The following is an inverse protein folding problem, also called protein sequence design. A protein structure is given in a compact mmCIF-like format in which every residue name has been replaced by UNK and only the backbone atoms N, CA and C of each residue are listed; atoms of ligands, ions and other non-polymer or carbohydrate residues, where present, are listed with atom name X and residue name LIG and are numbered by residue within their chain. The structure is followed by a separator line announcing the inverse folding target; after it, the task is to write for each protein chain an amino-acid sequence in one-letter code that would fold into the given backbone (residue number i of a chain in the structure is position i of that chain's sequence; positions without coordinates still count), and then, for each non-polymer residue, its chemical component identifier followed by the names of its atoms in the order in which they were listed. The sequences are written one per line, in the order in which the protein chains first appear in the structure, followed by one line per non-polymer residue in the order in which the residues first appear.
data_IF_196578765092
#
_entry.id   IF_196578765092
#
_cell.length_a   1.000
_cell.length_b   1.000
_cell.length_c   1.000
_cell.angle_alpha   90.00
_cell.angle_beta   90.00
_cell.angle_gamma   90.00
#
_symmetry.space_group_name_H-M   'P 1'
#
loop_
_entity.id
_entity.type
_entity.pdbx_description
1 polymer ?
#
# COMPACT_ATOMS: atom_id res chain seq x y z
N UNK A 1 -52.18 39.93 17.46
CA UNK A 1 -51.14 38.80 16.72
C UNK A 1 -50.12 39.22 16.51
N UNK A 2 -49.27 40.05 16.81
CA UNK A 2 -48.00 40.44 16.53
C UNK A 2 -46.56 39.88 17.17
N UNK A 3 -47.26 38.88 18.99
CA UNK A 3 -46.20 38.95 19.75
C UNK A 3 -46.18 37.23 19.32
N UNK A 4 -46.26 36.48 18.59
CA UNK A 4 -46.07 34.80 18.08
C UNK A 4 -45.13 34.77 17.99
N UNK A 5 -44.85 35.93 16.29
CA UNK A 5 -43.55 35.63 15.21
C UNK A 5 -42.43 36.44 15.90
N UNK A 6 -42.41 37.07 17.17
CA UNK A 6 -41.19 37.51 17.77
C UNK A 6 -40.18 35.73 18.54
N UNK A 7 -41.08 35.17 18.93
CA UNK A 7 -40.50 33.87 19.30
C UNK A 7 -40.27 33.06 18.58
N UNK A 8 -40.71 32.71 17.44
CA UNK A 8 -40.24 31.88 16.64
C UNK A 8 -38.83 32.22 16.06
N UNK A 9 -39.06 33.21 15.41
CA UNK A 9 -37.91 33.95 14.71
C UNK A 9 -36.18 33.99 15.79
N UNK A 10 -36.44 34.33 16.97
CA UNK A 10 -35.29 34.25 18.34
C UNK A 10 -35.12 32.62 18.83
N UNK A 11 -35.75 31.97 18.55
CA UNK A 11 -35.79 30.53 18.84
C UNK A 11 -35.00 29.59 17.70
N UNK A 12 -35.97 30.03 16.55
CA UNK A 12 -34.77 29.64 14.76
C UNK A 12 -33.53 29.81 15.06
N UNK A 13 -33.35 31.62 15.44
CA UNK A 13 -31.74 32.01 15.52
C UNK A 13 -30.96 31.39 16.41
N UNK A 14 -31.47 30.83 17.59
CA UNK A 14 -30.64 30.41 19.28
C UNK A 14 -30.78 28.51 18.36
N UNK A 15 -31.40 28.31 17.90
CA UNK A 15 -31.16 26.87 17.50
C UNK A 15 -29.73 26.50 16.14
N UNK A 16 -30.12 27.86 15.40
CA UNK A 16 -29.06 27.62 14.46
C UNK A 16 -27.61 27.82 15.14
N UNK A 17 -27.88 28.87 16.08
CA UNK A 17 -26.28 28.92 16.65
C UNK A 17 -25.92 27.98 17.67
N UNK A 18 -26.73 27.43 18.23
CA UNK A 18 -26.75 26.20 18.80
C UNK A 18 -26.31 25.17 18.18
N UNK A 19 -26.55 24.97 16.78
CA UNK A 19 -26.36 23.88 16.01
C UNK A 19 -24.81 24.34 15.29
N UNK A 20 -24.49 25.83 14.94
CA UNK A 20 -23.35 26.00 14.59
C UNK A 20 -22.40 25.85 15.87
N UNK A 21 -22.86 25.98 17.09
CA UNK A 21 -22.04 26.30 18.02
C UNK A 21 -21.71 24.46 18.78
N UNK A 22 -22.89 23.70 18.00
CA UNK A 22 -22.29 22.33 18.12
C UNK A 22 -22.12 21.58 17.14
N UNK A 23 -21.53 21.68 15.93
CA UNK A 23 -20.35 21.76 15.15
C UNK A 23 -19.59 22.93 15.27
N UNK A 24 -18.83 22.78 16.52
CA UNK A 24 -17.85 23.19 17.19
C UNK A 24 -16.72 22.59 16.23
N UNK A 25 -16.11 22.92 15.58
CA UNK A 25 -14.40 22.86 14.70
C UNK A 25 -14.33 21.54 15.22
N UNK A 26 -14.57 20.83 14.37
CA UNK A 26 -13.67 19.20 14.17
C UNK A 26 -12.38 19.56 14.43
N UNK A 27 -11.64 19.55 15.45
CA UNK A 27 -10.36 20.11 14.60
C UNK A 27 -9.91 18.96 14.25
N UNK A 28 -9.35 19.47 12.36
CA UNK A 28 -8.77 18.35 12.03
C UNK A 28 -7.83 17.07 12.55
N UNK A 29 -7.70 16.19 12.44
CA UNK A 29 -6.75 15.79 13.13
C UNK A 29 -5.09 15.78 12.61
N UNK A 30 -4.48 16.20 12.95
CA UNK A 30 -3.03 17.04 12.22
C UNK A 30 -2.44 15.71 11.74
N UNK A 31 -1.53 16.02 10.60
CA UNK A 31 -0.69 14.93 10.22
C UNK A 31 0.78 15.33 10.79
N UNK A 32 1.33 14.17 11.31
CA UNK A 32 2.21 14.55 12.30
C UNK A 32 3.78 13.67 11.05
N UNK A 33 4.93 14.31 11.24
CA UNK A 33 5.89 13.76 10.52
C UNK A 33 6.97 13.20 11.54
N UNK A 34 6.97 11.35 11.87
CA UNK A 34 8.47 11.05 12.35
C UNK A 34 9.29 10.69 11.35
N UNK A 35 10.46 10.72 12.46
CA UNK A 35 11.98 10.53 11.19
C UNK A 35 12.41 9.16 12.18
N UNK A 36 13.30 8.47 11.12
CA UNK A 36 14.44 7.73 11.97
C UNK A 36 15.70 7.38 10.71
N UNK A 37 16.95 7.78 11.02
CA UNK A 37 17.66 7.96 10.29
C UNK A 37 19.11 7.52 11.22
N UNK A 38 19.68 6.87 10.38
CA UNK A 38 21.28 6.15 10.43
C UNK A 38 22.10 6.67 9.37
N UNK A 39 23.59 6.32 9.66
CA UNK A 39 24.84 6.61 8.64
C UNK A 39 24.07 6.09 7.24
N UNK A 40 23.05 4.91 7.18
CA UNK A 40 23.35 4.33 5.56
C UNK A 40 21.58 5.30 4.95
N UNK A 41 20.39 5.17 6.05
CA UNK A 41 18.92 5.50 5.66
C UNK A 41 18.48 6.46 6.38
N UNK A 42 17.71 7.53 5.66
CA UNK A 42 16.94 8.48 6.34
C UNK A 42 15.41 8.07 6.27
N UNK A 43 14.65 8.16 7.05
CA UNK A 43 13.05 7.74 6.55
C UNK A 43 11.86 8.62 7.32
N UNK A 44 10.98 9.16 6.53
CA UNK A 44 10.19 9.92 6.79
C UNK A 44 8.47 9.01 6.78
N UNK A 45 8.11 9.37 8.00
CA UNK A 45 6.79 8.57 8.15
C UNK A 45 5.96 9.59 8.19
N UNK A 46 4.17 9.29 8.31
CA UNK A 46 2.98 10.23 8.63
C UNK A 46 2.61 9.48 9.13
N UNK A 47 2.09 10.01 10.68
CA UNK A 47 1.10 8.97 11.45
C UNK A 47 -0.76 8.85 10.80
N UNK A 48 -0.97 9.71 9.42
CA UNK A 48 -1.77 9.24 8.01
C UNK A 48 -1.53 7.74 7.65
N UNK A 49 -2.18 6.95 7.86
CA UNK A 49 -1.75 5.98 6.73
C UNK A 49 -0.64 5.05 6.78
N UNK A 50 0.09 5.51 8.03
CA UNK A 50 1.13 4.47 8.30
C UNK A 50 1.82 5.32 7.33
N UNK A 51 2.21 6.09 6.66
CA UNK A 51 2.73 6.10 5.39
C UNK A 51 4.30 6.14 5.51
N UNK A 52 4.99 6.00 4.59
CA UNK A 52 6.42 6.00 4.30
C UNK A 52 6.42 7.45 3.41
N UNK A 53 6.62 8.71 3.95
CA UNK A 53 6.38 9.54 2.33
C UNK A 53 7.73 9.85 2.05
N UNK A 54 9.02 9.43 3.16
CA UNK A 54 10.21 9.78 2.29
C UNK A 54 10.95 8.19 2.75
N UNK A 55 11.99 8.47 1.86
CA UNK A 55 13.30 7.30 1.90
C UNK A 55 14.43 7.49 1.13
N UNK A 56 15.32 8.19 1.74
CA UNK A 56 16.80 8.18 1.39
C UNK A 56 17.63 7.47 1.87
N UNK A 57 18.50 6.90 0.43
CA UNK A 57 19.99 6.28 0.55
C UNK A 57 20.66 7.01 -0.05
N UNK A 58 21.98 6.35 -0.13
CA UNK A 58 23.05 6.80 -0.51
C UNK A 58 23.37 6.57 -2.00
N UNK A 59 23.56 7.33 -2.97
CA UNK A 59 24.19 7.19 -4.67
C UNK A 59 25.27 6.40 -4.35
N UNK A 60 26.15 6.12 -5.74
CA UNK A 60 27.38 5.44 -5.96
C UNK A 60 28.25 6.70 -5.69
N UNK A 61 27.87 7.72 -5.18
CA UNK A 61 28.85 8.60 -4.98
C UNK A 61 29.24 9.28 -3.46
N UNK A 62 27.90 8.66 -2.45
CA UNK A 62 27.77 9.14 -0.76
C UNK A 62 26.75 10.06 -1.25
N UNK A 63 26.08 10.37 -2.03
CA UNK A 63 24.97 11.64 -1.59
C UNK A 63 23.67 10.86 -1.54
N UNK A 64 22.68 11.21 -0.61
CA UNK A 64 21.75 10.44 0.06
C UNK A 64 20.25 11.19 -1.39
N UNK A 65 19.92 10.51 -1.89
CA UNK A 65 18.94 10.87 -2.61
C UNK A 65 17.47 9.68 -1.89
N UNK A 66 15.91 10.82 -2.25
CA UNK A 66 15.22 10.05 -1.95
C UNK A 66 14.32 9.62 -3.40
N UNK A 67 14.22 7.61 -2.85
CA UNK A 67 14.10 6.79 -3.75
C UNK A 67 12.40 6.16 -3.78
N UNK A 68 11.34 7.55 -2.68
CA UNK A 68 10.03 6.95 -3.33
C UNK A 68 9.23 8.42 -3.59
N UNK A 69 8.49 8.05 -4.46
CA UNK A 69 7.63 9.28 -4.91
C UNK A 69 6.49 9.77 -3.67
N UNK A 70 5.98 10.64 -3.63
CA UNK A 70 5.17 11.07 -2.39
C UNK A 70 5.11 12.69 -2.58
N UNK A 71 4.03 13.31 -1.88
CA UNK A 71 3.90 14.61 -2.72
C UNK A 71 4.76 15.89 -1.05
N UNK A 72 5.09 16.67 -1.76
CA UNK A 72 5.93 17.86 -1.10
C UNK A 72 4.92 18.48 -0.25
N UNK A 73 3.94 18.94 -0.46
CA UNK A 73 2.70 19.42 0.70
C UNK A 73 1.99 18.09 1.29
N UNK A 74 2.32 17.62 3.04
CA UNK A 74 2.03 16.81 3.29
C UNK A 74 -0.31 16.59 3.59
N UNK A 75 -0.71 17.57 3.03
CA UNK A 75 -1.84 18.03 3.09
C UNK A 75 -2.68 17.36 2.29
N UNK A 76 -2.02 16.87 0.90
CA UNK A 76 -1.95 15.89 -0.04
C UNK A 76 -2.68 14.67 0.64
N UNK A 77 -1.66 14.19 1.28
CA UNK A 77 -1.99 12.63 1.77
C UNK A 77 -3.26 12.52 2.36
N UNK A 78 -4.07 13.72 2.39
CA UNK A 78 -5.46 13.70 2.77
C UNK A 78 -6.14 12.62 2.11
N UNK A 79 -6.11 12.68 0.92
CA UNK A 79 -6.46 12.34 -0.57
C UNK A 79 -5.88 11.22 -1.14
N UNK A 80 -4.68 11.41 -0.88
CA UNK A 80 -3.58 10.00 -1.58
C UNK A 80 -4.24 9.31 -2.62
N UNK A 81 -4.63 9.78 -3.36
CA UNK A 81 -5.55 8.74 -4.70
C UNK A 81 -4.77 7.60 -5.40
N UNK A 82 -3.22 7.45 -4.70
CA UNK A 82 -2.43 6.86 -5.54
C UNK A 82 -2.14 5.63 -4.17
N UNK A 83 -2.42 5.71 -3.07
CA UNK A 83 -1.69 5.93 -2.04
C UNK A 83 -0.45 5.48 -1.65
N UNK A 84 0.22 6.56 -2.07
CA UNK A 84 1.71 6.77 -1.97
C UNK A 84 2.46 6.51 -0.58
N UNK A 85 3.12 5.35 -0.34
CA UNK A 85 3.77 4.91 0.88
C UNK A 85 2.89 3.99 1.74
N UNK A 86 1.81 4.45 1.74
CA UNK A 86 0.70 4.03 2.67
C UNK A 86 0.53 2.17 3.23
N UNK A 87 0.26 2.15 4.40
CA UNK A 87 -0.17 0.81 4.96
C UNK A 87 -1.33 0.60 4.13
N UNK A 88 -1.51 -0.59 3.25
CA UNK A 88 -3.11 -1.15 2.93
C UNK A 88 -3.85 -2.11 3.45
N UNK A 89 -5.33 -2.21 3.60
CA UNK A 89 -5.57 -3.13 4.81
C UNK A 89 -7.37 -2.37 4.83
N UNK A 90 -7.85 -3.50 4.99
CA UNK A 90 -7.90 -4.59 5.90
C UNK A 90 -7.15 -5.73 4.72
N UNK A 91 -7.81 -5.78 3.39
CA UNK A 91 -7.23 -6.67 2.05
C UNK A 91 -6.50 -5.51 1.18
N UNK A 92 -5.25 -5.96 0.82
CA UNK A 92 -4.28 -5.25 -0.32
C UNK A 92 -5.16 -6.01 -1.33
N UNK A 93 -4.92 -5.00 -2.53
CA UNK A 93 -5.63 -5.46 -4.16
C UNK A 93 -7.10 -5.06 -4.25
N UNK A 94 -7.73 -6.63 -4.88
CA UNK A 94 -9.06 -6.41 -5.09
C UNK A 94 -9.85 -7.78 -4.36
N UNK A 95 -11.30 -7.39 -4.16
CA UNK A 95 -12.13 -8.45 -3.70
C UNK A 95 -13.09 -8.10 -4.87
N UNK A 96 -13.20 -9.27 -5.59
CA UNK A 96 -14.52 -8.90 -6.85
C UNK A 96 -15.81 -9.03 -5.94
N UNK A 97 -16.27 -7.76 -6.99
CA UNK A 97 -18.28 -8.01 -6.06
C UNK A 97 -18.40 -7.27 -5.30
N UNK A 98 -16.97 -6.67 -4.48
CA UNK A 98 -17.25 -6.60 -3.07
C UNK A 98 -17.78 -7.49 -1.85
N UNK A 99 -17.33 -8.99 -2.05
CA UNK A 99 -18.07 -9.98 -1.61
C UNK A 99 -16.62 -10.68 -0.80
N UNK A 100 -16.65 -10.60 0.50
CA UNK A 100 -16.01 -11.59 1.10
C UNK A 100 -17.02 -12.78 1.59
N UNK A 101 -16.33 -13.86 1.09
CA UNK A 101 -16.78 -15.07 1.64
C UNK A 101 -15.93 -16.13 2.83
N UNK A 102 -16.48 -16.45 4.31
CA UNK A 102 -15.93 -17.04 5.08
C UNK A 102 -17.02 -17.85 5.41
N UNK A 103 -16.65 -19.15 5.03
CA UNK A 103 -17.48 -20.49 5.46
C UNK A 103 -18.86 -20.21 4.35
N UNK A 104 -19.70 -20.32 5.44
CA UNK A 104 -21.08 -20.53 4.64
C UNK A 104 -21.86 -18.26 4.46
N UNK A 105 -20.95 -17.75 5.06
CA UNK A 105 -21.14 -16.66 5.16
C UNK A 105 -20.51 -15.49 3.65
N UNK A 106 -21.54 -14.86 3.82
CA UNK A 106 -20.76 -13.67 2.62
C UNK A 106 -20.89 -12.31 3.16
N UNK A 107 -19.77 -11.70 3.76
CA UNK A 107 -19.79 -10.17 4.08
C UNK A 107 -19.62 -8.94 2.49
N UNK A 108 -21.14 -8.18 2.76
CA UNK A 108 -20.57 -6.98 1.85
C UNK A 108 -19.23 -6.25 1.92
N UNK A 109 -19.05 -5.66 1.16
CA UNK A 109 -17.69 -4.97 1.67
C UNK A 109 -18.37 -3.89 1.50
N UNK A 110 -17.66 -2.67 1.40
CA UNK A 110 -17.42 -1.20 0.87
C UNK A 110 -16.97 -1.44 -0.68
N UNK A 111 -17.65 -1.14 -1.82
CA UNK A 111 -18.04 -1.03 -3.53
C UNK A 111 -16.89 0.37 -3.67
N UNK A 112 -15.89 0.32 -3.75
CA UNK A 112 -15.10 1.37 -4.41
C UNK A 112 -14.28 1.64 -5.94
N UNK A 113 -13.96 0.62 -6.59
CA UNK A 113 -13.27 0.14 -7.43
C UNK A 113 -14.37 -0.57 -8.61
N UNK A 114 -15.16 0.05 -9.23
CA UNK A 114 -16.02 -0.81 -10.68
C UNK A 114 -16.83 -1.93 -10.23
N UNK A 115 -17.48 -1.55 -8.83
CA UNK A 115 -18.22 -2.19 -8.44
C UNK A 115 -17.81 -3.55 -7.23
N UNK A 116 -15.86 -3.82 -7.16
CA UNK A 116 -15.06 -4.17 -6.56
C UNK A 116 -14.72 -3.47 -5.17
N UNK A 117 -14.04 -4.38 -3.90
CA UNK A 117 -13.43 -3.64 -3.46
C UNK A 117 -12.11 -3.35 -3.82
N UNK A 118 -11.50 -2.07 -3.20
CA UNK A 118 -10.10 -1.97 -3.90
C UNK A 118 -9.32 -1.09 -2.46
N UNK A 119 -8.12 -2.46 -2.38
CA UNK A 119 -7.65 -2.02 -0.59
C UNK A 119 -8.47 -1.35 0.95
N UNK A 120 -9.49 -2.32 0.88
CA UNK A 120 -9.89 -2.24 2.14
C UNK A 120 -11.21 -1.30 1.92
N UNK A 121 -11.83 -0.84 0.91
CA UNK A 121 -12.29 0.26 0.52
C UNK A 121 -12.35 1.24 0.89
N UNK A 122 -13.64 2.21 0.95
CA UNK A 122 -13.47 4.03 0.80
C UNK A 122 -12.63 4.24 1.84
N UNK A 123 -13.13 3.95 3.11
CA UNK A 123 -12.40 4.41 4.64
C UNK A 123 -11.37 3.18 5.14
N UNK A 124 -10.80 2.91 4.05
CA UNK A 124 -9.21 1.74 4.67
C UNK A 124 -8.84 2.82 5.77
N UNK A 125 -7.63 1.77 6.22
CA UNK A 125 -6.47 2.09 7.22
C UNK A 125 -5.46 3.01 6.92
N UNK A 126 -5.56 2.99 4.93
CA UNK A 126 -4.74 3.94 4.32
C UNK A 126 -4.59 5.24 4.51
N UNK A 127 -5.76 5.83 4.67
CA UNK A 127 -6.35 7.27 4.76
C UNK A 127 -6.93 7.43 6.69
N UNK A 128 -6.86 6.69 7.36
CA UNK A 128 -7.07 7.33 8.67
C UNK A 128 -5.91 7.32 9.45
N UNK A 129 -6.06 8.18 10.77
CA UNK A 129 -4.53 8.18 11.77
C UNK A 129 -4.23 7.04 12.21
N UNK A 130 -3.50 6.67 12.82
CA UNK A 130 -2.31 6.12 13.49
C UNK A 130 -1.96 6.50 14.76
N UNK A 131 -2.28 5.90 15.88
CA UNK A 131 -1.47 6.26 17.00
C UNK A 131 0.11 5.97 16.53
N UNK A 132 0.88 6.59 16.94
CA UNK A 132 2.17 6.11 16.95
C UNK A 132 3.63 6.21 18.19
N UNK A 133 3.90 4.96 18.39
CA UNK A 133 4.59 4.60 19.65
C UNK A 133 6.40 4.89 19.03
N UNK A 134 7.26 5.27 19.91
CA UNK A 134 8.61 5.49 19.47
C UNK A 134 9.07 4.39 20.04
N UNK A 135 9.74 3.44 19.74
CA UNK A 135 10.94 2.51 20.09
C UNK A 135 12.43 2.21 20.15
N UNK A 136 13.11 1.29 20.01
CA UNK A 136 14.21 1.18 20.28
C UNK A 136 14.49 1.19 18.44
N UNK A 137 15.16 2.15 17.91
CA UNK A 137 15.57 1.89 16.21
C UNK A 137 14.43 1.93 15.55
N UNK A 138 13.24 1.98 15.91
CA UNK A 138 11.97 2.46 15.77
C UNK A 138 10.82 2.76 15.86
N UNK A 139 9.81 3.05 14.88
CA UNK A 139 8.50 3.20 15.14
C UNK A 139 7.49 2.46 15.15
N UNK A 140 6.04 2.15 15.91
CA UNK A 140 5.28 1.22 16.38
C UNK A 140 4.25 2.19 15.62
N UNK A 141 3.25 1.94 14.90
CA UNK A 141 1.90 2.17 14.44
C UNK A 141 0.82 1.27 14.31
N UNK A 142 0.04 2.15 15.15
CA UNK A 142 -1.17 1.13 15.92
C UNK A 142 -2.28 1.67 15.61
N UNK A 143 -3.48 0.91 14.55
CA UNK A 143 -5.01 1.38 14.56
C UNK A 143 -5.99 0.13 14.96
N UNK A 144 -6.87 1.13 15.51
CA UNK A 144 -8.12 -0.25 15.80
C UNK A 144 -8.96 -0.12 14.58
N UNK A 145 -9.43 -1.44 14.02
CA UNK A 145 -10.63 -1.73 13.06
C UNK A 145 -12.00 -2.71 13.41
N UNK A 146 -12.65 -1.79 14.03
CA UNK A 146 -14.54 -2.94 14.59
C UNK A 146 -14.40 -3.42 13.38
N UNK A 147 -15.62 -4.24 14.32
CA UNK A 147 -16.22 -5.35 13.36
C UNK A 147 -17.24 -4.66 12.22
N UNK A 148 -17.42 -5.13 11.07
CA UNK A 148 -18.24 -4.19 9.77
C UNK A 148 -17.65 -3.19 9.65
N UNK A 149 -16.18 -2.48 10.01
CA UNK A 149 -15.62 -1.78 8.86
C UNK A 149 -15.58 -2.13 8.06
N UNK A 150 -15.43 -0.96 6.62
CA UNK A 150 -15.91 -1.23 5.14
C UNK A 150 -16.61 -2.74 5.10
N UNK A 151 -17.47 -3.10 6.21
CA UNK A 151 -17.95 -4.23 5.98
C UNK A 151 -17.52 -5.68 5.93
N UNK A 152 -16.50 -5.80 6.76
CA UNK A 152 -14.97 -7.00 7.12
C UNK A 152 -15.84 -7.41 8.36
N UNK A 153 -15.70 -8.28 8.76
CA UNK A 153 -15.93 -9.13 10.23
C UNK A 153 -14.74 -8.91 11.26
N UNK A 154 -14.80 -9.58 12.28
CA UNK A 154 -13.99 -9.35 13.32
C UNK A 154 -13.62 -7.91 14.02
N UNK A 155 -13.63 -7.63 15.16
CA UNK A 155 -12.39 -6.60 15.88
C UNK A 155 -11.42 -6.76 15.19
N UNK A 156 -9.95 -5.65 15.22
CA UNK A 156 -8.79 -5.58 14.54
C UNK A 156 -8.31 -4.66 15.81
N UNK A 157 -7.30 -4.76 16.53
CA UNK A 157 -5.90 -4.21 16.24
C UNK A 157 -4.70 -4.45 15.66
N UNK A 158 -4.24 -3.78 14.82
CA UNK A 158 -3.80 -3.77 13.88
C UNK A 158 -2.44 -2.96 14.37
N UNK A 159 -1.29 -3.05 14.20
CA UNK A 159 0.57 -2.71 14.18
C UNK A 159 1.58 -3.20 13.23
N UNK A 160 2.06 -2.33 12.71
CA UNK A 160 2.86 -2.08 11.57
C UNK A 160 4.30 -1.36 12.15
N UNK A 161 4.92 -1.94 12.55
CA UNK A 161 6.51 -1.55 12.83
C UNK A 161 7.20 -1.44 11.74
N UNK A 162 8.11 -0.19 11.97
CA UNK A 162 9.14 0.06 10.70
C UNK A 162 10.54 0.23 11.90
N UNK A 163 11.68 -0.72 11.43
CA UNK A 163 12.80 -0.67 12.24
C UNK A 163 13.97 -0.64 11.12
N UNK A 164 14.49 0.12 11.56
CA UNK A 164 15.87 0.39 10.96
C UNK A 164 17.16 -0.37 11.69
N UNK A 165 17.92 -1.33 10.76
CA UNK A 165 18.93 -1.80 10.94
C UNK A 165 20.19 -1.96 9.96
N UNK A 166 20.69 -0.96 9.87
CA UNK A 166 21.99 -0.93 8.94
C UNK A 166 21.45 0.14 8.03
N UNK A 167 21.77 -0.44 7.21
CA UNK A 167 21.20 -0.55 5.40
C UNK A 167 19.88 -1.10 5.33
N UNK A 168 19.07 -1.71 6.21
CA UNK A 168 17.61 -2.42 5.82
C UNK A 168 16.33 -1.26 6.63
N UNK A 169 15.71 -1.44 6.25
CA UNK A 169 14.31 -1.32 6.42
C UNK A 169 13.37 -1.87 6.80
N UNK A 170 12.83 -2.61 7.98
CA UNK A 170 11.87 -3.99 7.73
C UNK A 170 10.64 -3.26 8.54
N UNK A 171 9.52 -3.63 7.62
CA UNK A 171 8.11 -3.55 8.05
C UNK A 171 7.76 -4.68 8.52
N UNK A 172 7.60 -4.59 9.49
CA UNK A 172 6.60 -6.00 10.07
C UNK A 172 4.93 -5.46 10.53
N UNK A 173 4.21 -6.65 10.35
CA UNK A 173 2.40 -6.20 10.52
C UNK A 173 2.30 -7.22 11.49
N UNK A 174 2.03 -6.90 12.39
CA UNK A 174 0.85 -7.92 13.63
C UNK A 174 -0.39 -7.37 13.84
N UNK A 175 -1.37 -8.59 13.84
CA UNK A 175 -2.78 -8.47 14.21
C UNK A 175 -3.38 -9.56 14.63
N UNK A 176 -4.11 -8.87 15.63
CA UNK A 176 -5.24 -10.05 16.71
C UNK A 176 -6.32 -9.79 15.85
N UNK A 177 -7.30 -10.85 16.11
CA UNK A 177 -8.37 -10.81 15.81
C UNK A 177 -9.55 -11.59 16.75
N UNK A 178 -10.32 -11.02 17.05
CA UNK A 178 -11.58 -11.36 18.34
C UNK A 178 -12.11 -12.62 17.17
N UNK A 179 -12.06 -12.59 16.14
CA UNK A 179 -13.17 -13.61 15.62
C UNK A 179 -12.86 -13.80 14.01
N UNK A 180 -13.32 -15.02 13.33
CA UNK A 180 -12.56 -15.33 11.94
C UNK A 180 -12.60 -14.41 10.85
N UNK A 181 -11.80 -13.62 10.49
CA UNK A 181 -11.31 -13.17 9.27
C UNK A 181 -10.52 -13.30 8.53
N UNK A 182 -10.55 -12.33 7.44
CA UNK A 182 -9.34 -11.87 6.12
C UNK A 182 -8.61 -10.96 6.47
N UNK A 183 -7.37 -11.28 5.88
CA UNK A 183 -6.41 -9.73 6.17
C UNK A 183 -5.43 -10.24 5.29
N UNK A 184 -4.99 -9.15 4.47
CA UNK A 184 -3.86 -9.00 3.42
C UNK A 184 -3.20 -8.12 3.76
N UNK A 185 -2.47 -7.24 4.59
CA UNK A 185 -1.55 -6.36 4.80
C UNK A 185 -0.12 -5.62 3.98
N UNK A 186 -0.57 -4.85 3.10
CA UNK A 186 1.32 -4.32 2.49
C UNK A 186 1.23 -3.21 2.60
N UNK A 187 2.26 -2.37 2.30
CA UNK A 187 3.17 -0.80 1.95
C UNK A 187 3.11 -0.80 -0.08
N UNK A 188 2.28 0.53 0.52
CA UNK A 188 2.64 1.00 -1.38
C UNK A 188 3.14 2.04 -1.59
N UNK A 189 4.41 1.68 -1.16
CA UNK A 189 6.05 2.77 -1.80
C UNK A 189 6.14 2.33 -3.26
N UNK A 190 5.98 3.88 -3.85
CA UNK A 190 6.28 3.89 -5.08
C UNK A 190 8.07 3.96 -5.40
N UNK A 191 9.29 2.99 -5.36
CA UNK A 191 10.24 3.25 -5.63
C UNK A 191 10.92 3.91 -7.20
N UNK A 192 11.42 4.54 -6.58
CA UNK A 192 12.18 5.53 -8.43
C UNK A 192 13.84 5.28 -8.14
N UNK A 193 14.58 4.53 -7.96
CA UNK A 193 15.66 3.95 -7.86
C UNK A 193 17.14 4.98 -7.98
N UNK A 194 16.57 6.05 -9.37
CA UNK A 194 17.24 7.18 -9.80
C UNK A 194 17.45 8.18 -9.02
N UNK A 195 15.91 8.45 -8.20
CA UNK A 195 16.03 9.46 -6.83
C UNK A 195 15.87 10.86 -7.74
N UNK A 196 15.02 10.73 -9.06
CA UNK A 196 14.38 11.72 -9.91
C UNK A 196 13.21 11.27 -10.00
N UNK A 197 11.56 11.97 -9.85
CA UNK A 197 10.83 11.55 -10.16
C UNK A 197 10.67 12.17 -11.86
N UNK A 198 11.12 12.58 -12.06
CA UNK A 198 10.89 12.67 -13.98
C UNK A 198 11.46 12.28 -14.94
N UNK A 199 12.50 10.64 -14.33
CA UNK A 199 12.69 9.81 -14.99
C UNK A 199 11.76 8.08 -14.87
N UNK A 200 11.76 7.76 -16.06
CA UNK A 200 10.80 6.48 -15.76
C UNK A 200 11.79 4.92 -15.32
N UNK A 201 11.57 4.17 -14.80
CA UNK A 201 12.43 3.07 -14.70
C UNK A 201 12.63 2.22 -15.56
N UNK A 202 12.59 2.65 -16.73
CA UNK A 202 13.25 1.49 -18.31
C UNK A 202 14.54 0.93 -17.86
N UNK A 203 15.10 2.11 -17.46
CA UNK A 203 16.28 1.43 -17.00
C UNK A 203 17.21 0.52 -15.72
N UNK A 204 16.03 0.42 -15.13
CA UNK A 204 16.56 -0.46 -14.07
C UNK A 204 16.47 -1.47 -14.05
N UNK A 205 17.34 -2.72 -13.50
CA UNK A 205 17.53 -4.11 -14.03
C UNK A 205 16.45 -4.81 -12.69
N UNK A 206 15.18 -5.34 -12.74
CA UNK A 206 14.84 -6.47 -11.84
C UNK A 206 15.22 -7.60 -12.14
N UNK A 207 15.10 -8.65 -11.11
CA UNK A 207 15.28 -9.70 -10.72
C UNK A 207 14.25 -10.36 -10.04
N UNK A 208 13.37 -11.48 -10.21
CA UNK A 208 12.18 -12.31 -9.35
C UNK A 208 12.94 -13.78 -9.54
N UNK A 209 12.76 -14.04 -8.09
CA UNK A 209 12.35 -15.25 -7.91
C UNK A 209 11.23 -16.48 -7.93
N UNK A 210 10.06 -15.96 -9.31
CA UNK A 210 9.14 -16.64 -9.27
C UNK A 210 9.26 -17.36 -10.69
N UNK A 211 8.37 -18.29 -10.73
CA UNK A 211 8.19 -19.47 -11.47
C UNK A 211 6.73 -19.16 -12.02
N UNK A 212 5.94 -18.45 -11.45
CA UNK A 212 4.27 -18.08 -11.88
C UNK A 212 4.00 -17.10 -11.66
N UNK A 213 3.46 -15.88 -12.58
CA UNK A 213 2.92 -14.55 -12.47
C UNK A 213 1.08 -15.56 -12.32
N UNK A 214 -0.11 -14.51 -11.70
CA UNK A 214 -1.19 -14.68 -11.47
C UNK A 214 -1.73 -13.36 -13.13
N UNK A 215 -2.43 -13.64 -13.59
CA UNK A 215 -3.28 -13.17 -14.83
C UNK A 215 -4.27 -12.58 -14.18
N UNK A 216 -4.20 -12.00 -14.57
CA UNK A 216 -5.58 -10.48 -14.42
C UNK A 216 -6.47 -9.83 -15.48
N UNK A 217 -7.36 -10.22 -15.39
CA UNK A 217 -8.91 -9.67 -15.91
C UNK A 217 -8.98 -8.14 -16.45
N UNK A 218 -9.66 -7.91 -17.43
CA UNK A 218 -10.39 -6.39 -17.43
C UNK A 218 -10.19 -5.45 -16.33
N UNK A 219 -10.82 -6.29 -14.85
CA UNK A 219 -11.10 -5.59 -13.96
C UNK A 219 -9.90 -5.41 -12.85
N UNK A 220 -8.27 -5.88 -13.10
CA UNK A 220 -7.62 -6.55 -12.56
C UNK A 220 -7.48 -7.47 -10.98
N UNK A 221 -9.05 -8.10 -11.19
CA UNK A 221 -8.90 -9.75 -10.26
C UNK A 221 -8.40 -10.36 -11.23
N UNK A 222 -7.20 -11.43 -10.29
CA UNK A 222 -6.18 -12.30 -10.21
C UNK A 222 -7.84 -13.74 -11.03
N UNK A 223 -7.11 -14.04 -12.34
CA UNK A 223 -7.85 -14.85 -12.98
C UNK A 223 -7.55 -16.53 -13.27
N UNK A 224 -5.82 -16.75 -13.20
CA UNK A 224 -5.08 -17.81 -13.92
C UNK A 224 -3.73 -17.46 -13.48
N UNK A 225 -3.28 -18.74 -13.11
CA UNK A 225 -1.89 -18.56 -13.13
C UNK A 225 -1.15 -19.09 -14.41
N UNK A 226 0.06 -18.23 -14.85
CA UNK A 226 0.22 -18.25 -15.78
C UNK A 226 1.90 -18.50 -15.95
N UNK A 227 2.94 -19.60 -16.73
CA UNK A 227 4.11 -19.89 -16.18
C UNK A 227 5.03 -18.98 -16.72
N UNK A 228 6.08 -19.04 -16.14
CA UNK A 228 6.90 -17.50 -16.69
C UNK A 228 7.56 -18.22 -17.77
N UNK A 229 8.08 -19.29 -18.42
CA UNK A 229 9.04 -19.70 -19.44
C UNK A 229 8.42 -19.28 -20.54
N UNK A 230 9.41 -18.40 -21.31
CA UNK A 230 9.16 -18.16 -22.26
C UNK A 230 8.68 -16.51 -22.52
N UNK A 231 8.43 -15.63 -21.26
CA UNK A 231 7.27 -15.13 -21.13
C UNK A 231 7.84 -13.67 -20.89
N UNK A 232 7.41 -12.64 -21.42
CA UNK A 232 7.76 -11.38 -21.13
C UNK A 232 8.27 -10.98 -19.52
N UNK A 233 7.02 -11.72 -19.10
CA UNK A 233 7.17 -11.46 -17.27
C UNK A 233 8.37 -12.22 -16.51
N UNK A 234 9.20 -12.43 -17.33
CA UNK A 234 9.96 -13.34 -16.95
C UNK A 234 11.64 -13.02 -16.37
N UNK A 235 11.19 -12.50 -15.31
CA UNK A 235 12.46 -11.83 -14.55
C UNK A 235 13.38 -12.78 -13.66
N UNK A 236 13.42 -14.19 -13.74
CA UNK A 236 14.22 -14.88 -12.90
C UNK A 236 15.62 -14.96 -13.26
N UNK A 237 16.16 -14.42 -14.36
CA UNK A 237 17.26 -13.66 -14.66
C UNK A 237 16.83 -12.34 -14.41
N UNK A 238 18.41 -11.31 -14.28
CA UNK A 238 18.27 -10.00 -14.66
C UNK A 238 18.33 -9.35 -15.71
N UNK A 239 16.89 -8.31 -15.43
CA UNK A 239 16.53 -8.21 -16.80
C UNK A 239 16.04 -6.27 -17.17
N UNK A 240 16.02 -5.66 -18.07
CA UNK A 240 16.03 -4.63 -18.26
C UNK A 240 14.37 -4.05 -18.16
N UNK A 241 13.65 -3.90 -17.27
CA UNK A 241 12.80 -3.33 -17.58
C UNK A 241 12.10 -2.78 -19.10
N UNK A 242 12.95 -2.33 -19.65
CA UNK A 242 13.34 -1.59 -20.86
C UNK A 242 12.50 -2.43 -22.11
N UNK A 243 13.28 -3.64 -21.69
CA UNK A 243 13.07 -5.25 -22.61
C UNK A 243 11.66 -5.25 -22.56
N UNK A 244 10.35 -5.18 -21.15
CA UNK A 244 9.41 -5.54 -20.96
C UNK A 244 8.76 -4.77 -21.65
N UNK A 245 8.81 -3.45 -21.35
CA UNK A 245 8.17 -2.39 -21.84
C UNK A 245 7.88 -2.32 -23.80
N UNK A 246 9.00 -2.49 -24.46
CA UNK A 246 9.47 -2.87 -25.57
C UNK A 246 8.06 -3.87 -26.70
N UNK A 247 8.13 -5.21 -25.28
CA UNK A 247 7.53 -6.44 -25.89
C UNK A 247 5.86 -5.59 -25.93
N UNK A 248 5.52 -6.61 -26.49
CA UNK A 248 4.07 -6.86 -26.84
C UNK A 248 3.66 -7.96 -25.97
N UNK A 249 2.41 -7.88 -25.34
CA UNK A 249 1.62 -8.90 -24.65
C UNK A 249 0.14 -8.31 -23.74
N UNK A 250 -0.89 -9.58 -24.03
CA UNK A 250 -2.29 -9.28 -23.38
C UNK A 250 -2.26 -9.19 -22.39
N UNK A 251 -1.61 -9.41 -21.62
CA UNK A 251 -1.73 -8.92 -19.61
C UNK A 251 -1.19 -7.74 -19.22
N UNK A 252 0.20 -7.55 -20.59
CA UNK A 252 0.55 -6.06 -20.18
C UNK A 252 -0.50 -5.11 -20.85
N UNK A 253 -1.12 -5.17 -22.17
CA UNK A 253 -2.12 -4.46 -22.66
C UNK A 253 -3.07 -4.44 -21.24
N UNK A 254 -3.81 -5.58 -20.58
CA UNK A 254 -4.93 -5.30 -19.35
C UNK A 254 -4.27 -4.28 -18.35
N UNK A 255 -2.62 -4.41 -18.10
CA UNK A 255 -2.38 -3.38 -17.17
C UNK A 255 -2.04 -2.05 -17.48
N UNK A 256 -2.84 -1.38 -18.79
CA UNK A 256 -2.43 -0.38 -19.10
C UNK A 256 -1.42 -0.16 -19.73
N UNK A 257 -0.61 -0.94 -20.42
CA UNK A 257 0.58 -1.05 -20.55
C UNK A 257 1.94 -1.11 -19.71
N UNK A 258 1.93 -2.19 -18.71
CA UNK A 258 2.73 -2.14 -17.59
C UNK A 258 2.68 -3.35 -16.79
N UNK A 259 2.93 -3.21 -15.51
CA UNK A 259 3.02 -4.84 -15.22
C UNK A 259 1.83 -4.02 -13.84
N UNK A 260 0.64 -4.79 -13.21
CA UNK A 260 0.23 -4.91 -11.80
C UNK A 260 -0.57 -6.13 -11.80
N UNK A 261 0.27 -7.08 -11.78
CA UNK A 261 0.31 -8.77 -11.32
C UNK A 261 1.01 -9.41 -10.30
N UNK A 262 0.26 -9.99 -9.95
CA UNK A 262 1.30 -11.31 -8.70
C UNK A 262 1.87 -11.74 -9.57
N UNK A 263 3.39 -11.83 -8.72
CA UNK A 263 4.58 -12.86 -8.57
C UNK A 263 4.59 -13.56 -7.37
N UNK A 264 4.11 -15.46 -7.70
CA UNK A 264 4.11 -16.21 -6.42
C UNK A 264 5.81 -16.62 -6.36
N UNK A 265 6.72 -16.51 -5.25
CA UNK A 265 7.38 -16.67 -4.92
C UNK A 265 7.60 -17.95 -4.74
N UNK A 266 9.12 -18.21 -5.18
CA UNK A 266 9.29 -20.22 -5.32
C UNK A 266 9.30 -20.78 -3.88
N UNK A 267 10.07 -19.93 -3.06
CA UNK A 267 10.71 -20.25 -1.59
C UNK A 267 9.54 -19.65 -0.58
N UNK A 268 9.83 -20.32 0.74
CA UNK A 268 8.74 -19.75 2.10
C UNK A 268 9.45 -18.43 2.04
N UNK A 269 10.78 -17.87 2.08
CA UNK A 269 10.92 -16.67 2.05
C UNK A 269 11.71 -16.14 0.66
N UNK A 270 10.51 -15.22 0.17
CA UNK A 270 10.21 -14.32 -0.94
C UNK A 270 11.61 -13.19 -1.37
N UNK A 271 12.48 -13.56 -2.41
CA UNK A 271 13.30 -12.30 -2.61
C UNK A 271 13.04 -11.87 -4.19
N UNK A 272 13.51 -10.48 -4.41
CA UNK A 272 13.60 -10.04 -5.80
C UNK A 272 14.94 -8.75 -5.34
N UNK A 273 15.51 -8.26 -6.28
CA UNK A 273 15.73 -7.37 -6.39
C UNK A 273 15.60 -6.24 -7.85
N UNK A 274 16.05 -4.93 -7.23
CA UNK A 274 16.14 -4.07 -8.66
C UNK A 274 17.28 -3.41 -8.41
N UNK A 275 17.83 -2.90 -9.26
CA UNK A 275 19.19 -2.00 -9.55
C UNK A 275 19.02 -0.58 -10.67
N UNK A 276 19.31 0.42 -10.15
CA UNK A 276 19.39 1.35 -10.97
C UNK A 276 20.88 1.47 -11.40
N UNK A 277 21.67 1.49 -12.50
CA UNK A 277 23.08 1.61 -12.58
C UNK A 277 23.62 3.43 -12.54
N UNK A 278 22.62 3.93 -13.27
CA UNK A 278 22.95 5.65 -12.84
C UNK A 278 23.41 5.87 -11.80
N UNK A 279 22.39 5.61 -10.46
CA UNK A 279 22.32 6.35 -9.34
C UNK A 279 23.64 5.00 -8.69
N UNK A 280 23.55 3.70 -8.90
CA UNK A 280 24.70 2.79 -8.45
C UNK A 280 23.39 2.06 -7.07
N UNK A 281 22.16 2.59 -6.90
CA UNK A 281 21.16 1.80 -5.72
C UNK A 281 21.02 1.11 -6.35
N UNK A 282 20.91 -0.50 -5.35
CA UNK A 282 20.38 -1.59 -5.46
C UNK A 282 19.97 -1.43 -4.17
N UNK A 283 18.58 -1.99 -4.47
CA UNK A 283 17.66 -2.57 -3.46
C UNK A 283 17.23 -4.30 -3.54
N UNK A 284 17.53 -4.88 -2.47
CA UNK A 284 16.98 -6.73 -2.11
C UNK A 284 15.23 -6.24 -1.74
N UNK A 285 14.42 -7.54 -2.03
CA UNK A 285 13.72 -7.07 -0.91
C UNK A 285 13.42 -8.47 -0.70
N UNK A 286 13.07 -8.59 1.28
CA UNK A 286 12.59 -10.18 1.62
C UNK A 286 11.52 -10.14 1.93
N UNK A 287 10.79 -11.07 2.31
CA UNK A 287 9.44 -11.20 2.75
C UNK A 287 9.23 -12.70 3.00
N UNK A 288 8.41 -13.03 3.95
CA UNK A 288 7.74 -14.10 4.36
C UNK A 288 5.95 -13.97 3.62
N UNK A 289 5.82 -13.65 2.94
CA UNK A 289 4.66 -13.66 2.33
C UNK A 289 4.99 -14.07 0.98
N UNK A 290 3.73 -14.90 0.56
CA UNK A 290 3.63 -16.05 -0.31
C UNK A 290 3.85 -15.01 -1.83
N UNK A 291 3.99 -14.21 -2.51
CA UNK A 291 3.62 -13.35 -3.10
C UNK A 291 3.98 -11.74 -2.96
N UNK A 292 4.28 -11.15 -4.36
CA UNK A 292 4.31 -9.59 -4.83
C UNK A 292 3.58 -9.26 -5.72
N UNK A 293 2.64 -8.39 -5.49
CA UNK A 293 2.01 -7.62 -6.39
C UNK A 293 3.28 -6.78 -7.06
N UNK A 294 3.53 -6.69 -8.40
CA UNK A 294 4.49 -5.81 -9.02
C UNK A 294 3.10 -4.52 -9.63
N UNK A 295 3.72 -3.38 -9.15
CA UNK A 295 2.99 -2.55 -9.89
C UNK A 295 3.93 -1.06 -10.12
N UNK A 296 3.82 -0.69 -12.02
CA UNK A 296 4.96 -0.18 -12.72
C UNK A 296 4.31 1.59 -12.70
N UNK A 297 3.46 1.54 -11.97
CA UNK A 297 3.00 3.16 -12.15
C UNK A 297 2.01 3.63 -12.98
N UNK A 298 1.18 2.44 -13.43
CA UNK A 298 0.82 2.71 -14.97
C UNK A 298 -0.60 3.77 -15.19
N UNK A 299 -0.91 4.58 -14.30
CA UNK A 299 -1.71 5.58 -13.53
C UNK A 299 -1.29 6.74 -13.25
N UNK A 300 0.00 6.92 -13.19
CA UNK A 300 0.99 7.77 -12.65
C UNK A 300 0.51 9.35 -13.14
N UNK A 301 0.58 9.18 -14.38
CA UNK A 301 0.14 10.63 -15.12
C UNK A 301 -0.69 11.14 -15.05
N UNK A 302 -2.35 10.47 -14.49
CA UNK A 302 -3.15 10.96 -13.68
C UNK A 302 -3.55 12.27 -12.57
N UNK A 303 -2.64 11.79 -11.72
CA UNK A 303 -2.20 12.55 -10.97
C UNK A 303 -0.68 12.96 -10.63
N UNK A 304 -0.48 14.14 -12.43
CA UNK A 304 0.56 15.02 -12.40
C UNK A 304 2.21 14.33 -12.33
N UNK A 305 2.45 12.92 -12.17
CA UNK A 305 3.18 12.03 -12.04
C UNK A 305 3.98 11.67 -14.06
N UNK A 306 5.05 11.15 -13.93
CA UNK A 306 5.13 10.52 -15.13
C UNK A 306 4.85 9.39 -15.23
N UNK A 307 4.09 8.49 -16.30
CA UNK A 307 3.72 7.26 -16.10
C UNK A 307 4.90 6.24 -16.18
N UNK A 308 5.22 5.28 -15.29
CA UNK A 308 6.34 4.47 -15.44
C UNK A 308 7.33 5.35 -14.83
N UNK A 309 7.28 6.18 -14.04
CA UNK A 309 8.25 7.03 -12.93
C UNK A 309 8.67 6.10 -11.82
N UNK A 310 7.64 5.03 -11.05
CA UNK A 310 8.47 4.39 -9.88
C UNK A 310 7.84 2.65 -10.58
N UNK A 311 7.83 1.85 -9.09
CA UNK A 311 7.46 0.44 -9.05
C UNK A 311 7.50 0.50 -7.97
N UNK A 312 6.05 -0.44 -7.62
CA UNK A 312 5.60 -0.71 -6.24
C UNK A 312 6.37 -2.22 -6.55
N UNK A 313 6.62 -2.67 -4.65
CA UNK A 313 6.77 -3.83 -4.36
C UNK A 313 5.44 -4.24 -3.48
N UNK A 314 4.63 -4.90 -3.68
CA UNK A 314 3.65 -4.91 -2.77
C UNK A 314 3.21 -6.50 -2.28
N UNK A 315 4.46 -6.90 -1.13
CA UNK A 315 4.66 -8.14 -1.00
C UNK A 315 3.35 -8.57 -0.20
N UNK A 316 2.71 -10.05 -0.10
CA UNK A 316 1.15 -9.99 0.15
C UNK A 316 0.98 -11.02 -0.45
N UNK A 317 -0.19 -11.82 0.17
CA UNK A 317 -0.94 -12.80 -0.57
C UNK A 317 -1.48 -12.52 -1.85
N UNK A 318 -1.87 -13.52 -2.69
CA UNK A 318 -2.45 -13.15 -3.99
C UNK A 318 -4.01 -12.30 -4.11
N UNK A 319 -4.31 -11.31 -4.10
CA UNK A 319 -5.78 -11.08 -3.94
C UNK A 319 -6.37 -11.37 -4.32
N UNK A 320 -7.97 -11.37 -3.75
CA UNK A 320 -8.94 -11.76 -4.05
C UNK A 320 -9.18 -13.23 -3.37
N UNK A 321 -8.39 -13.30 -2.29
CA UNK A 321 -8.65 -14.80 -2.09
C UNK A 321 -8.11 -15.81 -2.61
N UNK A 322 -6.95 -15.57 -4.10
CA UNK A 322 -6.93 -16.61 -5.31
C UNK A 322 -6.49 -17.96 -5.08
N UNK A 323 -5.69 -17.58 -3.90
CA UNK A 323 -4.75 -18.76 -3.58
C UNK A 323 -4.15 -18.99 -1.90
N UNK A 324 -5.02 -19.93 -1.40
CA UNK A 324 -4.85 -20.62 -0.28
C UNK A 324 -5.02 -19.29 0.69
N UNK A 325 -6.07 -18.93 1.01
CA UNK A 325 -5.76 -17.37 1.98
C UNK A 325 -5.82 -17.56 3.48
N UNK A 326 -4.92 -17.05 3.98
CA UNK A 326 -4.70 -17.15 5.40
C UNK A 326 -5.62 -16.38 6.12
N UNK A 327 -6.69 -16.98 6.80
CA UNK A 327 -7.63 -16.37 7.62
C UNK A 327 -6.79 -16.68 9.20
N UNK A 328 -7.51 -15.89 9.87
CA UNK A 328 -6.92 -15.34 11.69
C UNK A 328 -8.24 -15.44 12.07
N UNK A 329 -8.09 -15.30 13.56
CA UNK A 329 -9.30 -15.53 14.80
C UNK A 329 -8.16 -15.31 15.58
N UNK A 330 -9.02 -15.65 17.11
CA UNK A 330 -8.64 -15.39 17.95
C UNK A 330 -7.26 -16.27 18.96
N UNK A 331 -7.16 -16.98 18.09
CA UNK A 331 -6.19 -18.21 18.10
C UNK A 331 -5.10 -17.86 17.62
N UNK A 332 -4.97 -17.57 16.41
CA UNK A 332 -4.21 -17.32 15.35
C UNK A 332 -3.96 -15.91 14.74
N UNK A 333 -3.17 -14.99 15.00
CA UNK A 333 -2.53 -13.79 14.67
C UNK A 333 -1.94 -13.69 13.26
N UNK A 334 -1.88 -12.71 12.30
CA UNK A 334 -1.79 -12.14 11.54
C UNK A 334 -0.07 -11.66 11.64
N UNK A 335 1.04 -12.31 11.46
CA UNK A 335 2.59 -11.68 10.93
C UNK A 335 2.90 -12.22 10.16
N UNK A 336 3.56 -11.27 9.76
CA UNK A 336 3.91 -11.11 8.23
C UNK A 336 5.80 -9.70 8.47
N UNK A 337 6.43 -9.85 7.27
CA UNK A 337 7.36 -9.03 7.31
C UNK A 337 7.80 -8.96 5.75
N UNK A 338 8.14 -7.99 5.87
CA UNK A 338 9.08 -7.49 4.69
C UNK A 338 10.32 -6.77 4.99
N UNK A 339 11.42 -7.13 4.08
CA UNK A 339 13.14 -6.37 4.44
C UNK A 339 13.16 -5.35 3.17
N UNK A 340 13.90 -4.00 3.59
CA UNK A 340 13.86 -3.25 1.79
C UNK A 340 15.33 -3.39 2.14
N UNK A 341 16.36 -4.08 1.62
CA UNK A 341 17.84 -3.69 1.99
C UNK A 341 18.11 -3.38 0.50
N UNK A 342 19.22 -2.35 0.96
CA UNK A 342 20.05 -1.37 -0.05
C UNK A 342 21.33 -1.59 0.22
N UNK A 343 21.84 -1.20 -1.11
CA UNK A 343 23.74 -1.66 -1.33
C UNK A 343 23.95 -0.60 -2.04
#
# INVERSE_FOLDING_TARGET
MQFHLFFTHTLYILITFLINFKMGERKLEEIKVYKLENEFLKVEFLNLGATIKKLEVKDKNGNFRNIVLGFDDIEKYRENPAYFGAVIGRTAGRIKNAELKIGDKVYKLDSNNNGNTLHGGKKSISHRFWTVEKVENGLVFSIDSPHLDNGYPANLEIKVSYILNKNELEVRYFTKADSLTYLNLTNHSYFNLSGNPENTIYEDILKINSDYLVGIDENSIPCETIALDNNIFDFRKSKKLKDFFMASDVQKTIANDGIDHPFIFNEKIGRLEIENLESGIKMSVETDNPAVVIYTGNYLQDIGFKKHSAICFETQEVPNLYLNPSFIDENKAYERYTKFIFN
#
